data_IF_996515562886
#
_entry.id   IF_996515562886
#
_cell.length_a   1.000
_cell.length_b   1.000
_cell.length_c   1.000
_cell.angle_alpha   90.00
_cell.angle_beta   90.00
_cell.angle_gamma   90.00
#
_symmetry.space_group_name_H-M   'P 1'
#
loop_
_entity.id
_entity.type
_entity.pdbx_description
1 polymer ?
#
# COMPACT_ATOMS: atom_id res chain seq x y z
N UNK A 1 18.60 -37.16 -5.99
CA UNK A 1 19.06 -36.44 -4.14
C UNK A 1 18.65 -34.94 -4.33
N UNK A 2 17.90 -34.74 -3.73
CA UNK A 2 17.93 -33.22 -3.90
C UNK A 2 18.87 -32.35 -3.28
N UNK A 3 19.63 -31.66 -3.52
CA UNK A 3 20.54 -30.44 -2.90
C UNK A 3 19.90 -29.97 -2.09
N UNK A 4 20.53 -29.96 -0.78
CA UNK A 4 19.90 -29.20 0.39
C UNK A 4 19.94 -27.46 0.50
N UNK A 5 21.04 -27.45 -0.29
CA UNK A 5 21.40 -25.75 -0.97
C UNK A 5 20.51 -25.29 -1.74
N UNK A 6 19.38 -26.12 -3.00
CA UNK A 6 18.48 -25.39 -3.59
C UNK A 6 17.12 -25.34 -2.81
N UNK A 7 17.29 -26.37 -2.28
CA UNK A 7 16.15 -26.05 -1.49
C UNK A 7 15.85 -24.82 -0.30
N UNK A 8 17.64 -24.30 -0.03
CA UNK A 8 17.81 -23.44 1.14
C UNK A 8 17.28 -22.28 0.26
N UNK A 9 17.91 -21.78 -1.11
CA UNK A 9 18.02 -20.84 -1.69
C UNK A 9 16.49 -20.28 -2.36
N UNK A 10 15.77 -21.86 -2.20
CA UNK A 10 13.79 -21.48 -3.09
C UNK A 10 13.18 -21.14 -1.61
N UNK A 11 13.58 -21.24 -0.20
CA UNK A 11 12.74 -20.78 0.37
C UNK A 11 12.97 -19.50 0.81
N UNK A 12 14.45 -18.91 0.70
CA UNK A 12 14.70 -17.84 0.66
C UNK A 12 14.06 -16.82 -0.39
N UNK A 13 13.94 -17.52 -1.74
CA UNK A 13 13.00 -16.93 -2.53
C UNK A 13 11.73 -16.85 -1.89
N UNK A 14 10.93 -17.64 -1.87
CA UNK A 14 9.80 -17.03 -0.93
C UNK A 14 9.64 -16.12 -0.18
N UNK A 15 10.68 -16.58 0.67
CA UNK A 15 10.17 -15.53 2.01
C UNK A 15 10.79 -13.63 1.31
N UNK A 16 11.66 -14.04 0.55
CA UNK A 16 11.19 -12.41 0.09
C UNK A 16 10.57 -12.01 -0.80
N UNK A 17 9.24 -12.83 -1.61
CA UNK A 17 8.24 -12.26 -2.46
C UNK A 17 7.41 -12.47 -1.03
N UNK A 18 7.35 -13.17 -0.67
CA UNK A 18 6.30 -12.55 0.71
C UNK A 18 6.58 -11.34 1.90
N UNK A 19 7.72 -11.31 1.82
CA UNK A 19 8.47 -9.39 2.51
C UNK A 19 7.71 -8.88 1.82
N UNK A 20 8.17 -8.78 0.10
CA UNK A 20 7.73 -7.52 -0.94
C UNK A 20 6.32 -7.74 -0.73
N UNK A 21 5.30 -8.30 -0.98
CA UNK A 21 3.88 -8.86 -0.34
C UNK A 21 3.45 -7.79 0.40
N UNK A 22 4.08 -7.99 1.33
CA UNK A 22 3.41 -7.87 3.12
C UNK A 22 4.00 -5.89 2.52
N UNK A 23 5.28 -5.22 2.44
CA UNK A 23 5.45 -4.55 1.86
C UNK A 23 4.38 -3.22 1.45
N UNK A 24 4.00 -4.33 0.31
CA UNK A 24 3.82 -3.50 -1.33
C UNK A 24 2.04 -3.42 -0.93
N UNK A 25 1.48 -4.21 0.16
CA UNK A 25 0.30 -4.49 0.41
C UNK A 25 0.06 -4.13 1.62
N UNK A 26 0.50 -4.00 2.73
CA UNK A 26 0.22 -3.67 3.48
C UNK A 26 0.78 -2.55 4.41
N UNK A 27 2.13 -2.21 3.98
CA UNK A 27 3.02 -1.11 4.79
C UNK A 27 2.32 0.37 3.77
N UNK A 28 2.85 0.27 2.20
CA UNK A 28 3.02 0.88 1.38
C UNK A 28 1.57 1.46 1.31
N UNK A 29 0.45 1.33 1.14
CA UNK A 29 -0.88 2.18 1.30
C UNK A 29 -1.21 2.86 2.40
N UNK A 30 -0.77 2.45 3.74
CA UNK A 30 -0.54 2.96 5.37
C UNK A 30 0.34 4.55 5.18
N UNK A 31 1.44 4.58 4.72
CA UNK A 31 1.98 5.62 3.95
C UNK A 31 1.62 5.94 3.33
N UNK A 32 1.03 5.93 2.38
CA UNK A 32 0.51 7.08 1.02
C UNK A 32 -0.58 7.51 2.19
N UNK A 33 -1.56 7.08 2.58
CA UNK A 33 -2.58 7.74 3.44
C UNK A 33 -2.19 8.38 4.20
N UNK A 34 -0.98 8.18 5.42
CA UNK A 34 -0.68 9.29 5.77
C UNK A 34 0.07 10.38 5.28
N UNK A 35 0.56 10.60 4.17
CA UNK A 35 1.15 11.41 3.66
C UNK A 35 0.15 12.00 2.92
N UNK A 36 -0.57 11.39 2.67
CA UNK A 36 -1.90 12.39 1.82
C UNK A 36 -2.52 13.21 2.93
N UNK A 37 -2.66 12.59 4.08
CA UNK A 37 -3.71 13.30 5.28
C UNK A 37 -2.63 14.21 5.80
N UNK A 38 -1.85 14.05 5.91
CA UNK A 38 -0.62 15.45 6.49
C UNK A 38 -0.55 16.37 4.83
N UNK A 39 -0.53 16.19 4.07
CA UNK A 39 -0.43 16.96 2.99
C UNK A 39 -2.38 17.83 2.71
N UNK A 40 -2.99 17.43 3.07
CA UNK A 40 -3.96 17.67 2.81
C UNK A 40 -4.60 18.57 4.46
N UNK A 41 -3.95 17.98 5.35
CA UNK A 41 -4.44 18.86 6.87
C UNK A 41 -3.15 20.07 7.15
N UNK A 42 -2.11 19.82 6.46
CA UNK A 42 -1.78 21.10 6.63
C UNK A 42 -1.50 22.26 5.44
N UNK A 43 -2.96 22.20 4.54
CA UNK A 43 -2.87 23.60 3.60
C UNK A 43 -4.17 23.66 4.13
N UNK A 44 -3.97 24.87 4.92
CA UNK A 44 -5.28 25.58 5.14
C UNK A 44 -5.23 26.30 3.56
N UNK A 45 -4.57 26.43 3.13
CA UNK A 45 -4.79 27.21 1.37
C UNK A 45 -5.65 26.57 0.46
N UNK A 46 -5.91 25.35 0.59
CA UNK A 46 -6.95 24.18 -0.59
C UNK A 46 -8.21 24.66 -0.09
N UNK A 47 -8.75 25.22 0.83
CA UNK A 47 -9.71 25.16 1.02
C UNK A 47 -10.92 25.84 -0.66
N UNK A 48 -10.25 26.79 -1.55
CA UNK A 48 -10.73 27.60 -2.60
C UNK A 48 -10.38 26.91 -3.68
N UNK A 49 -9.76 25.84 -3.94
CA UNK A 49 -9.30 25.00 -4.92
C UNK A 49 -9.85 23.77 -4.93
N UNK A 50 -11.43 23.72 -5.75
CA UNK A 50 -12.44 22.87 -6.04
C UNK A 50 -11.90 21.69 -7.00
N UNK A 51 -10.83 21.83 -7.76
CA UNK A 51 -9.84 21.28 -8.42
C UNK A 51 -9.12 20.24 -7.76
N UNK A 52 -8.07 20.68 -6.84
CA UNK A 52 -7.80 20.27 -6.09
C UNK A 52 -8.33 19.33 -4.94
N UNK A 53 -9.60 19.65 -4.10
CA UNK A 53 -10.18 18.39 -3.79
C UNK A 53 -10.89 17.47 -4.18
N UNK A 54 -11.03 18.08 -5.84
CA UNK A 54 -12.02 16.83 -6.61
C UNK A 54 -10.62 16.03 -6.80
N UNK A 55 -10.06 15.96 -7.17
CA UNK A 55 -8.34 15.36 -6.97
C UNK A 55 -8.00 14.35 -6.43
N UNK A 56 -8.03 14.85 -5.01
CA UNK A 56 -7.26 14.44 -4.08
C UNK A 56 -9.22 13.21 -3.71
N UNK A 57 -10.10 13.93 -3.27
CA UNK A 57 -11.25 13.11 -2.34
C UNK A 57 -11.28 12.01 -3.99
N UNK A 58 -11.17 12.12 -5.22
CA UNK A 58 -11.31 10.89 -6.07
C UNK A 58 -10.09 9.67 -5.99
N UNK A 59 -8.27 10.30 -5.73
CA UNK A 59 -7.57 9.54 -5.65
C UNK A 59 -7.30 8.66 -4.24
N UNK A 60 -8.22 9.38 -2.89
CA UNK A 60 -8.56 9.02 -1.73
C UNK A 60 -9.38 7.52 -1.88
N UNK A 61 -10.51 7.68 -2.61
CA UNK A 61 -11.50 6.14 -2.61
C UNK A 61 -10.49 5.49 -3.86
N UNK A 62 -9.56 5.60 -4.73
CA UNK A 62 -8.45 4.39 -5.12
C UNK A 62 -7.85 3.80 -4.05
N UNK A 63 -7.24 4.73 -2.92
CA UNK A 63 -6.25 3.99 -2.02
C UNK A 63 -7.12 3.23 -1.12
N UNK A 64 -8.28 3.66 -0.75
CA UNK A 64 -9.29 3.24 0.25
C UNK A 64 -10.00 1.63 -0.34
N UNK A 65 -9.94 1.89 -1.67
CA UNK A 65 -10.60 0.54 -2.33
C UNK A 65 -9.35 -0.73 -2.48
N UNK A 66 -8.21 0.27 -2.60
CA UNK A 66 -7.10 -0.77 -2.80
C UNK A 66 -6.98 -1.60 -1.85
N UNK A 67 -6.60 -0.48 -0.28
CA UNK A 67 -6.89 -1.06 1.18
C UNK A 67 -7.97 -1.78 1.51
N UNK A 68 -8.76 -1.71 0.73
CA UNK A 68 -9.96 -2.82 1.33
C UNK A 68 -9.92 -3.71 0.49
N UNK A 69 -9.72 -3.94 -0.88
CA UNK A 69 -9.41 -5.48 -1.35
C UNK A 69 -7.79 -6.26 -1.27
N UNK A 70 -6.87 -5.39 -0.52
CA UNK A 70 -6.24 -6.09 0.01
C UNK A 70 -6.35 -6.83 0.78
N UNK A 71 -7.46 -6.27 2.05
CA UNK A 71 -7.30 -6.62 3.17
C UNK A 71 -8.66 -7.59 3.21
N UNK A 72 -9.30 -7.78 2.54
CA UNK A 72 -10.03 -8.89 1.60
C UNK A 72 -9.10 -10.27 1.24
N UNK A 73 -7.98 -10.16 0.43
CA UNK A 73 -7.34 -11.28 0.35
C UNK A 73 -6.62 -11.55 1.32
N UNK A 74 -6.17 -10.81 2.51
CA UNK A 74 -5.38 -10.86 3.55
C UNK A 74 -6.55 -11.68 4.93
N UNK A 75 -7.85 -11.85 4.22
CA UNK A 75 -9.40 -12.11 5.48
C UNK A 75 -9.48 -13.36 4.78
N UNK A 76 -8.90 -13.93 4.00
CA UNK A 76 -9.22 -15.23 3.61
C UNK A 76 -8.45 -16.36 4.27
#
# INVERSE_FOLDING_TARGET
MINKQEVIEFNITIIKCFAVFLLLGLFLPKIIDYALYKLINNTNIYKNSIFVYNVINRNINFIYNYIYIFKQFLSL
#
